data_IF_262057876736
#
_entry.id   IF_262057876736
#
_cell.length_a   1.000
_cell.length_b   1.000
_cell.length_c   1.000
_cell.angle_alpha   90.00
_cell.angle_beta   90.00
_cell.angle_gamma   90.00
#
_symmetry.space_group_name_H-M   'P 1'
#
loop_
_entity.id
_entity.type
_entity.pdbx_description
1 polymer ?
#
# COMPACT_ATOMS: atom_id res chain seq x y z
N UNK A 1 31.81 34.17 47.22
CA UNK A 1 30.58 34.38 46.24
C UNK A 1 30.23 34.75 45.17
N UNK A 2 30.22 33.76 44.27
CA UNK A 2 30.49 33.97 43.02
C UNK A 2 28.82 33.69 42.54
N UNK A 3 27.93 34.53 41.87
CA UNK A 3 26.82 34.40 41.64
C UNK A 3 26.59 33.99 40.04
N UNK A 4 26.55 32.75 39.92
CA UNK A 4 26.07 32.11 37.99
C UNK A 4 25.13 32.11 38.03
N UNK A 5 24.31 33.58 37.82
CA UNK A 5 23.22 33.46 37.16
C UNK A 5 23.31 32.51 35.45
N UNK A 6 22.69 31.13 35.94
CA UNK A 6 21.79 30.61 34.59
C UNK A 6 20.56 31.16 33.88
N UNK A 7 20.49 32.18 33.57
CA UNK A 7 19.12 32.46 32.60
C UNK A 7 19.34 31.02 31.37
N UNK A 8 18.85 29.85 32.12
CA UNK A 8 18.07 29.62 30.88
C UNK A 8 16.35 29.47 30.60
N UNK A 9 16.49 30.10 29.25
CA UNK A 9 14.72 30.52 29.41
C UNK A 9 14.79 29.05 27.93
N UNK A 10 14.43 27.93 28.74
CA UNK A 10 14.08 26.91 28.06
C UNK A 10 13.00 26.97 27.21
N UNK A 11 12.79 27.83 26.70
CA UNK A 11 11.27 27.42 25.70
C UNK A 11 11.32 26.36 24.88
N UNK A 12 11.31 25.05 25.50
CA UNK A 12 11.01 23.73 24.33
C UNK A 12 9.28 23.79 24.00
N UNK A 13 10.01 24.52 22.81
CA UNK A 13 9.04 24.53 21.41
C UNK A 13 8.92 22.94 20.68
N UNK A 14 7.91 22.50 21.62
CA UNK A 14 8.03 20.88 20.59
C UNK A 14 7.93 20.97 19.31
N UNK A 15 8.98 21.08 18.76
CA UNK A 15 9.50 21.64 17.27
C UNK A 15 9.70 20.34 16.66
N UNK A 16 8.89 19.18 16.32
CA UNK A 16 9.71 18.02 15.31
C UNK A 16 11.25 18.60 14.71
N UNK A 17 12.27 17.62 14.87
CA UNK A 17 13.69 18.29 15.17
C UNK A 17 13.73 18.53 12.87
N UNK A 18 12.42 18.29 12.53
CA UNK A 18 12.77 18.34 10.97
C UNK A 18 11.59 19.22 10.85
N UNK A 19 11.12 19.87 11.81
CA UNK A 19 10.19 21.17 11.24
C UNK A 19 8.67 20.24 10.44
N UNK A 20 8.27 19.75 10.34
CA UNK A 20 7.40 18.85 9.37
C UNK A 20 5.94 19.42 10.02
N UNK A 21 5.11 20.05 9.73
CA UNK A 21 4.26 20.32 10.09
C UNK A 21 2.59 19.43 9.52
N UNK A 22 2.57 18.24 9.42
CA UNK A 22 2.04 17.10 8.93
C UNK A 22 0.45 17.44 9.54
N UNK A 23 -0.52 17.83 9.63
CA UNK A 23 -1.79 17.83 10.30
C UNK A 23 -2.52 16.78 10.40
N UNK A 24 -2.87 16.02 8.69
CA UNK A 24 -3.60 14.89 8.98
C UNK A 24 -2.70 13.64 8.08
N UNK A 25 -3.31 12.43 9.32
CA UNK A 25 -2.58 11.81 7.91
C UNK A 25 -3.73 10.37 7.89
N UNK A 26 -3.50 9.95 6.91
CA UNK A 26 -4.49 8.97 6.21
C UNK A 26 -3.82 7.09 6.01
N UNK A 27 -3.92 6.68 6.62
CA UNK A 27 -3.58 5.33 6.60
C UNK A 27 -4.35 4.24 5.76
N UNK A 28 -4.20 4.01 4.72
CA UNK A 28 -4.86 3.01 4.07
C UNK A 28 -4.82 1.67 4.07
N UNK A 29 -4.90 0.45 4.49
CA UNK A 29 -3.93 -0.57 4.53
C UNK A 29 -5.50 -1.44 3.53
N UNK A 30 -5.17 -2.14 2.44
CA UNK A 30 -5.27 -2.86 1.75
C UNK A 30 -5.41 -4.63 2.26
N UNK A 31 -6.39 -4.99 3.33
CA UNK A 31 -6.01 -6.63 3.48
C UNK A 31 -6.30 -7.72 2.91
N UNK A 32 -5.65 -8.65 2.73
CA UNK A 32 -5.84 -9.95 1.92
C UNK A 32 -5.75 -9.89 0.58
N UNK A 33 -5.47 -8.40 -0.22
CA UNK A 33 -4.98 -8.63 -1.71
C UNK A 33 -3.73 -8.52 -1.88
N UNK A 34 -3.39 -9.26 -3.16
CA UNK A 34 -2.02 -9.55 -4.02
C UNK A 34 -2.01 -7.85 -4.32
N UNK A 35 -0.66 -7.38 -4.54
CA UNK A 35 -0.65 -6.87 -4.97
C UNK A 35 -0.30 -6.41 -6.62
N UNK A 36 -0.35 -7.82 -7.01
CA UNK A 36 -0.12 -8.14 -8.86
C UNK A 36 -1.75 -8.01 -9.24
N UNK A 37 -2.85 -8.91 -8.45
CA UNK A 37 -3.95 -8.31 -8.69
C UNK A 37 -4.75 -6.78 -8.74
N UNK A 38 -3.94 -5.92 -7.85
CA UNK A 38 -4.42 -4.98 -7.40
C UNK A 38 -4.05 -3.96 -8.50
N UNK A 39 -2.19 -3.91 -9.03
CA UNK A 39 -1.70 -3.37 -10.19
C UNK A 39 -2.42 -3.39 -11.48
N UNK A 40 -2.16 -5.06 -11.76
CA UNK A 40 -2.12 -5.96 -12.96
C UNK A 40 -3.29 -6.25 -13.48
N UNK A 41 -4.13 -6.47 -12.85
CA UNK A 41 -5.23 -7.35 -12.76
C UNK A 41 -5.00 -8.90 -12.33
N UNK A 42 -6.13 -9.96 -13.52
CA UNK A 42 -5.59 -11.03 -12.76
C UNK A 42 -4.13 -11.56 -13.76
N UNK A 43 -3.38 -12.70 -12.96
CA UNK A 43 -2.48 -12.88 -13.32
C UNK A 43 -2.18 -14.84 -13.72
N UNK A 44 -2.11 -14.91 -14.99
CA UNK A 44 -2.03 -16.38 -15.69
C UNK A 44 -1.21 -17.26 -14.66
N UNK A 45 -0.33 -17.10 -13.89
CA UNK A 45 0.44 -18.05 -13.38
C UNK A 45 -0.36 -18.42 -12.06
N UNK A 46 -0.79 -17.20 -11.50
CA UNK A 46 -1.95 -17.42 -10.47
C UNK A 46 -2.93 -18.55 -10.88
N UNK A 47 -4.04 -17.75 -11.50
CA UNK A 47 -5.11 -18.99 -12.16
C UNK A 47 -4.36 -20.44 -12.35
N UNK A 48 -3.43 -20.80 -13.26
CA UNK A 48 -2.87 -21.85 -12.92
C UNK A 48 -2.25 -22.91 -12.29
N UNK A 49 -1.77 -22.53 -11.04
CA UNK A 49 -1.23 -22.76 -10.05
C UNK A 49 -2.49 -22.78 -8.87
N UNK A 50 -3.47 -22.45 -8.93
CA UNK A 50 -3.93 -22.19 -7.59
C UNK A 50 -5.66 -22.68 -7.93
N UNK A 51 -5.61 -22.78 -9.21
CA UNK A 51 -7.36 -23.61 -9.96
C UNK A 51 -7.16 -24.92 -10.31
N UNK A 52 -7.23 -25.86 -9.56
CA UNK A 52 -7.11 -27.55 -10.07
C UNK A 52 -7.84 -28.15 -10.74
N UNK A 53 -9.38 -27.24 -11.14
CA UNK A 53 -10.35 -28.15 -11.41
C UNK A 53 -10.15 -27.59 -12.74
N UNK A 54 -9.97 -28.07 -13.90
CA UNK A 54 -9.56 -27.88 -15.57
C UNK A 54 -10.92 -26.53 -16.07
N UNK A 55 -12.21 -27.43 -16.27
CA UNK A 55 -12.84 -26.25 -16.45
C UNK A 55 -13.22 -24.98 -15.44
N UNK A 56 -13.15 -25.15 -14.42
CA UNK A 56 -12.95 -24.24 -13.63
C UNK A 56 -11.76 -23.05 -14.19
N UNK A 57 -10.44 -23.69 -14.33
CA UNK A 57 -9.48 -22.90 -14.83
C UNK A 57 -9.82 -22.33 -16.25
N UNK A 58 -9.73 -22.86 -16.87
CA UNK A 58 -10.22 -22.46 -18.33
C UNK A 58 -11.23 -21.30 -18.52
N UNK A 59 -12.26 -21.57 -17.59
CA UNK A 59 -13.86 -20.18 -17.37
C UNK A 59 -12.86 -19.27 -16.55
N UNK A 60 -11.74 -19.66 -15.96
CA UNK A 60 -11.68 -18.26 -14.72
C UNK A 60 -10.59 -17.35 -15.95
N UNK A 61 -10.14 -18.17 -16.89
CA UNK A 61 -8.85 -17.65 -17.57
C UNK A 61 -9.64 -16.60 -18.82
N UNK A 62 -11.28 -17.14 -19.45
CA UNK A 62 -11.97 -16.38 -20.19
C UNK A 62 -11.81 -15.32 -19.63
N UNK A 63 -12.75 -15.89 -18.39
CA UNK A 63 -13.43 -14.36 -17.37
C UNK A 63 -12.62 -13.23 -17.25
N UNK A 64 -11.00 -13.31 -16.61
CA UNK A 64 -10.34 -12.77 -16.01
C UNK A 64 -9.21 -12.13 -16.60
N UNK A 65 -8.69 -13.18 -17.85
CA UNK A 65 -6.76 -12.78 -18.35
C UNK A 65 -7.96 -12.48 -19.71
N UNK A 66 -6.74 -11.25 -19.82
CA UNK A 66 -6.43 -10.77 -20.77
C UNK A 66 -5.14 -9.88 -21.16
N UNK A 67 -4.84 -9.52 -22.22
CA UNK A 67 -3.16 -9.26 -22.73
C UNK A 67 -2.77 -7.76 -22.39
N UNK A 68 -4.29 -7.18 -21.95
CA UNK A 68 -4.19 -5.62 -22.09
C UNK A 68 -4.20 -5.77 -20.16
N UNK A 69 -3.58 -4.72 -19.25
CA UNK A 69 -3.22 -4.49 -17.98
C UNK A 69 -4.84 -3.75 -17.58
N UNK A 70 -5.20 -3.09 -18.57
CA UNK A 70 -6.35 -2.41 -18.43
C UNK A 70 -7.44 -3.42 -18.46
N UNK A 71 -8.00 -4.29 -19.04
CA UNK A 71 -8.89 -4.65 -19.49
C UNK A 71 -8.65 -5.87 -18.66
N UNK A 72 -7.62 -6.44 -18.01
CA UNK A 72 -7.68 -7.61 -16.89
C UNK A 72 -7.84 -6.85 -15.62
N UNK A 73 -7.48 -5.77 -14.98
CA UNK A 73 -7.69 -4.49 -14.26
C UNK A 73 -10.04 -4.41 -14.14
N UNK A 74 -9.74 -4.25 -15.16
CA UNK A 74 -11.82 -3.93 -15.58
C UNK A 74 -12.37 -5.06 -15.23
N UNK A 75 -11.42 -6.19 -15.13
CA UNK A 75 -12.77 -7.65 -15.16
C UNK A 75 -12.28 -8.00 -14.04
N UNK A 76 -11.62 -8.05 -13.18
CA UNK A 76 -10.78 -8.54 -11.74
C UNK A 76 -12.53 -8.05 -11.04
#
# INVERSE_FOLDING_TARGET
MVLIIIIGCEKESSSNPKGLKTENLILITLDGVRWQEVFQGADNRIIMNNVKDEKIREETLKAYWFEDEKERRKNL
#
